data_IF_419373206376
#
_entry.id   IF_419373206376
#
_cell.length_a   1.000
_cell.length_b   1.000
_cell.length_c   1.000
_cell.angle_alpha   90.00
_cell.angle_beta   90.00
_cell.angle_gamma   90.00
#
_symmetry.space_group_name_H-M   'P 1'
#
loop_
_entity.id
_entity.type
_entity.pdbx_description
1 polymer ?
#
# COMPACT_ATOMS: atom_id res chain seq x y z
N UNK A 1 9.35 2.62 -6.16
CA UNK A 1 8.94 2.11 -4.76
C UNK A 1 10.05 1.68 -3.89
N UNK A 2 10.09 2.42 -2.41
CA UNK A 2 11.08 1.64 -1.20
C UNK A 2 10.30 1.80 -0.23
N UNK A 3 10.39 0.88 1.27
CA UNK A 3 10.26 1.44 2.37
C UNK A 3 11.47 2.17 3.33
N UNK A 4 11.10 2.99 3.82
CA UNK A 4 12.16 3.78 4.77
C UNK A 4 12.09 3.27 6.48
N UNK A 5 11.00 3.63 6.86
CA UNK A 5 10.98 3.17 8.62
C UNK A 5 9.60 2.80 8.68
N UNK A 6 9.64 1.95 9.75
CA UNK A 6 8.35 1.23 10.56
C UNK A 6 8.21 2.26 11.49
N UNK A 7 7.41 3.46 11.77
CA UNK A 7 7.42 4.47 13.18
C UNK A 7 6.75 3.82 14.31
N UNK A 8 6.26 2.76 14.42
CA UNK A 8 5.00 2.73 15.22
C UNK A 8 4.05 1.46 15.28
N UNK A 9 4.61 0.45 16.08
CA UNK A 9 3.99 -0.38 16.20
C UNK A 9 2.83 -0.81 17.63
N UNK A 10 1.73 -0.72 17.69
CA UNK A 10 1.09 -1.43 19.54
C UNK A 10 -0.28 -1.94 19.10
N UNK A 11 -0.65 -2.10 20.25
CA UNK A 11 -1.31 -3.13 20.21
C UNK A 11 -2.64 -2.10 20.57
N UNK A 12 -3.90 -2.53 20.32
CA UNK A 12 -5.16 -1.78 20.38
C UNK A 12 -6.01 -3.10 21.02
N UNK A 13 -7.23 -1.79 21.67
CA UNK A 13 -8.19 -2.56 22.47
C UNK A 13 -8.99 -3.72 21.60
N UNK A 14 -8.58 -4.50 22.70
CA UNK A 14 -9.16 -6.00 22.01
C UNK A 14 -8.18 -6.91 20.91
N UNK A 15 -7.28 -7.46 21.31
CA UNK A 15 -6.45 -8.51 20.51
C UNK A 15 -6.14 -7.70 18.99
N UNK A 16 -6.13 -6.95 18.37
CA UNK A 16 -5.71 -6.26 17.40
C UNK A 16 -3.75 -5.29 17.19
N UNK A 17 -3.55 -5.44 16.52
CA UNK A 17 -2.23 -4.54 15.67
C UNK A 17 -2.25 -4.17 15.09
N UNK A 18 -1.61 -2.52 15.20
CA UNK A 18 -1.80 -1.27 14.58
C UNK A 18 -0.43 -1.01 14.62
N UNK A 19 -0.11 -1.00 12.95
CA UNK A 19 1.34 -0.47 12.50
C UNK A 19 1.02 0.53 11.80
N UNK A 20 2.10 1.69 11.82
CA UNK A 20 1.55 2.78 11.51
C UNK A 20 3.57 2.79 10.21
N UNK A 21 3.69 2.90 8.80
CA UNK A 21 4.89 2.54 8.40
C UNK A 21 5.07 3.75 7.44
N UNK A 22 6.06 4.23 7.22
CA UNK A 22 7.02 5.12 5.94
C UNK A 22 7.22 4.68 4.44
N UNK A 23 6.51 4.75 3.81
CA UNK A 23 7.27 4.50 2.44
C UNK A 23 7.62 6.07 1.53
N UNK A 24 8.21 5.32 0.29
CA UNK A 24 8.45 6.16 -0.53
C UNK A 24 7.72 5.56 -1.77
N UNK A 25 7.51 6.92 -2.75
CA UNK A 25 6.71 6.07 -4.19
C UNK A 25 7.42 7.28 -4.87
N UNK A 26 7.80 6.66 -5.73
CA UNK A 26 8.22 6.95 -7.10
C UNK A 26 7.74 6.13 -8.46
N UNK A 27 6.71 6.66 -8.76
CA UNK A 27 6.03 6.15 -9.94
C UNK A 27 4.88 7.02 -11.08
N UNK A 28 6.06 6.36 -12.43
CA UNK A 28 5.63 6.91 -13.52
C UNK A 28 4.34 6.21 -14.01
N UNK A 29 3.09 6.42 -13.85
CA UNK A 29 2.30 6.24 -14.51
C UNK A 29 1.43 6.58 -15.46
N UNK A 30 2.26 7.90 -16.24
CA UNK A 30 2.16 8.69 -17.07
C UNK A 30 1.34 7.85 -18.20
N UNK A 31 2.13 7.10 -18.98
CA UNK A 31 2.43 6.01 -20.25
C UNK A 31 1.10 4.98 -19.77
N UNK A 32 0.44 4.37 -18.76
CA UNK A 32 -1.02 3.91 -18.06
C UNK A 32 -1.79 4.86 -18.79
N UNK A 33 -1.97 6.39 -19.22
CA UNK A 33 -3.19 7.04 -19.92
C UNK A 33 -2.89 6.61 -21.01
N UNK A 34 -4.60 6.96 -21.75
CA UNK A 34 -4.73 6.89 -23.09
C UNK A 34 -6.04 7.55 -23.37
N UNK A 35 -6.00 8.21 -24.88
CA UNK A 35 -7.48 8.77 -24.88
C UNK A 35 -8.69 8.34 -23.92
N UNK A 36 -9.02 7.17 -23.72
CA UNK A 36 -9.83 6.50 -23.42
C UNK A 36 -10.33 6.32 -21.79
N UNK A 37 -8.66 6.76 -20.88
CA UNK A 37 -8.77 6.91 -19.20
C UNK A 37 -9.58 8.09 -18.76
N UNK A 38 -10.70 7.57 -18.16
CA UNK A 38 -11.06 8.80 -17.21
C UNK A 38 -10.29 9.33 -16.51
N UNK A 39 -10.05 8.08 -15.19
CA UNK A 39 -9.36 8.25 -14.11
C UNK A 39 -8.13 7.06 -13.76
N UNK A 40 -7.06 7.14 -13.11
CA UNK A 40 -6.82 5.77 -12.11
C UNK A 40 -7.37 6.14 -10.60
N UNK A 41 -7.53 4.83 -10.32
CA UNK A 41 -7.33 4.98 -8.90
C UNK A 41 -6.36 4.02 -8.76
N UNK A 42 -5.28 4.42 -7.67
CA UNK A 42 -4.09 4.12 -7.47
C UNK A 42 -3.94 3.72 -5.76
N UNK A 43 -3.51 2.45 -5.50
CA UNK A 43 -2.77 2.76 -3.85
C UNK A 43 -2.14 1.99 -3.47
N UNK A 44 -1.32 1.93 -2.14
CA UNK A 44 -0.64 1.00 -2.38
C UNK A 44 -1.08 0.26 -1.08
N UNK A 45 -0.63 -1.18 -0.90
CA UNK A 45 -1.24 -2.32 0.07
C UNK A 45 0.23 -2.89 0.25
N UNK A 46 0.00 -3.39 1.35
CA UNK A 46 0.67 -4.49 2.08
C UNK A 46 0.35 -5.82 2.03
N UNK A 47 1.16 -6.91 1.66
CA UNK A 47 0.55 -7.96 1.33
C UNK A 47 1.63 -9.08 2.37
N UNK A 48 0.67 -10.26 3.01
CA UNK A 48 1.76 -10.49 4.24
C UNK A 48 1.60 -12.06 4.64
N UNK A 49 2.31 -12.41 4.98
CA UNK A 49 1.67 -14.29 5.10
C UNK A 49 1.28 -14.33 7.05
N UNK A 50 0.27 -14.82 7.29
CA UNK A 50 -0.19 -15.27 8.65
C UNK A 50 -0.46 -17.33 8.83
N UNK A 51 -0.31 -17.49 9.60
CA UNK A 51 -0.49 -19.14 9.94
C UNK A 51 -1.98 -19.46 9.12
N UNK A 52 -3.09 -18.52 9.86
CA UNK A 52 -3.61 -18.70 9.50
C UNK A 52 -4.49 -18.28 8.02
N UNK A 53 -3.77 -17.39 7.32
CA UNK A 53 -4.17 -16.91 5.78
C UNK A 53 -3.04 -16.99 5.18
N UNK A 54 -2.64 -17.16 4.04
CA UNK A 54 -1.24 -17.35 3.01
C UNK A 54 -1.95 -15.67 2.24
N UNK A 55 -2.37 -15.07 2.25
CA UNK A 55 -2.48 -13.87 1.72
C UNK A 55 -3.23 -13.08 2.45
N UNK A 56 -2.73 -12.12 3.03
CA UNK A 56 -3.45 -10.82 3.44
C UNK A 56 -3.03 -9.28 2.91
N UNK A 57 -4.06 -8.82 2.14
CA UNK A 57 -3.91 -7.74 1.57
C UNK A 57 -4.68 -6.55 2.23
N UNK A 58 -3.58 -5.57 2.68
CA UNK A 58 -3.81 -3.91 3.45
C UNK A 58 -3.76 -2.80 2.98
N UNK A 59 -5.02 -1.96 2.32
CA UNK A 59 -4.74 -0.70 1.54
C UNK A 59 -4.04 0.57 3.23
N UNK A 60 -2.63 0.79 2.16
CA UNK A 60 -2.18 1.56 3.16
C UNK A 60 -2.16 3.28 2.54
N UNK A 61 -2.45 3.38 1.46
CA UNK A 61 -2.38 4.46 0.72
C UNK A 61 -3.40 4.94 -0.75
N UNK A 62 -3.85 5.66 -0.73
CA UNK A 62 -4.94 5.54 -1.97
C UNK A 62 -4.85 7.16 -2.48
N UNK A 63 -4.98 7.41 -3.79
CA UNK A 63 -4.95 8.41 -4.62
C UNK A 63 -6.24 7.98 -6.02
N UNK A 64 -6.50 9.05 -6.27
CA UNK A 64 -7.27 8.96 -7.86
C UNK A 64 -6.33 10.10 -8.44
N UNK A 65 -6.25 9.66 -9.58
CA UNK A 65 -5.20 10.49 -10.78
C UNK A 65 -6.60 10.97 -12.17
N UNK A 66 -7.01 11.98 -12.48
CA UNK A 66 -7.85 12.29 -13.47
C UNK A 66 -6.92 12.55 -14.67
N UNK A 67 -5.98 13.36 -14.48
CA UNK A 67 -5.00 13.89 -15.62
C UNK A 67 -3.52 12.93 -15.67
N UNK A 68 -3.68 12.90 -17.00
CA UNK A 68 -2.17 12.29 -16.96
C UNK A 68 -0.90 12.89 -17.17
N UNK A 69 -0.95 14.16 -16.56
CA UNK A 69 0.19 15.17 -16.07
C UNK A 69 0.51 15.02 -14.69
N UNK A 70 -0.42 15.06 -13.84
CA UNK A 70 -0.52 14.12 -12.53
C UNK A 70 -0.17 13.15 -12.42
N UNK A 71 0.05 11.90 -13.36
CA UNK A 71 0.26 10.66 -12.76
C UNK A 71 1.58 10.28 -12.82
N UNK A 72 2.56 11.13 -12.91
CA UNK A 72 3.74 10.93 -11.67
C UNK A 72 3.50 11.11 -10.17
N UNK A 73 3.31 10.24 -9.93
CA UNK A 73 3.56 9.59 -8.20
C UNK A 73 4.23 10.05 -7.44
N UNK A 74 4.99 10.94 -6.85
CA UNK A 74 6.20 11.20 -6.40
C UNK A 74 6.17 11.25 -4.33
N UNK A 75 6.03 10.45 -3.29
CA UNK A 75 5.87 10.54 -2.20
C UNK A 75 7.14 10.50 -1.33
N UNK A 76 7.80 11.18 -0.57
CA UNK A 76 8.97 11.10 0.06
C UNK A 76 8.45 10.77 1.87
N UNK A 77 9.18 10.11 2.43
CA UNK A 77 8.77 9.78 3.72
C UNK A 77 7.11 10.26 4.10
N UNK A 78 6.23 9.12 3.12
CA UNK A 78 5.03 9.66 3.41
C UNK A 78 4.08 8.55 4.30
N UNK A 79 3.52 9.12 5.40
CA UNK A 79 2.74 8.06 6.59
C UNK A 79 1.83 7.87 5.95
N UNK A 80 1.64 6.32 6.13
CA UNK A 80 0.07 5.47 5.56
C UNK A 80 -0.89 6.44 6.00
N UNK A 81 -2.00 6.68 4.98
CA UNK A 81 -3.30 7.37 5.32
C UNK A 81 -4.34 6.33 6.35
N UNK A 82 -4.19 5.01 5.78
CA UNK A 82 -4.54 3.92 6.88
C UNK A 82 -4.12 3.18 7.71
N UNK A 83 -3.95 2.69 9.02
CA UNK A 83 -3.34 2.43 9.55
C UNK A 83 -3.23 0.82 9.25
N UNK A 84 -1.89 -0.02 9.18
CA UNK A 84 -1.66 -1.45 9.15
C UNK A 84 -2.42 -1.78 10.13
N UNK A 85 -3.57 -2.52 10.01
CA UNK A 85 -4.08 -3.65 11.56
C UNK A 85 -4.15 -4.93 10.85
N UNK A 86 -4.25 -5.98 12.09
CA UNK A 86 -4.35 -7.06 11.73
C UNK A 86 -5.33 -7.61 12.89
N UNK A 87 -6.06 -8.70 12.92
CA UNK A 87 -7.12 -8.64 14.45
C UNK A 87 -6.36 -9.86 15.12
N UNK A 88 -5.46 -10.95 14.67
CA UNK A 88 -4.01 -11.26 15.57
C UNK A 88 -3.42 -10.67 15.59
N UNK A 89 -2.28 -11.70 16.50
CA UNK A 89 -1.11 -11.01 16.94
C UNK A 89 0.18 -11.36 16.10
N UNK A 90 -0.05 -11.19 15.01
CA UNK A 90 0.64 -11.48 13.80
C UNK A 90 2.11 -10.49 13.33
N UNK A 91 2.07 -9.60 13.60
CA UNK A 91 2.44 -8.55 12.84
C UNK A 91 3.75 -8.25 13.17
N UNK A 92 3.80 -8.56 14.41
CA UNK A 92 5.26 -8.76 15.04
C UNK A 92 7.00 -9.40 14.42
N UNK A 93 7.10 -8.57 14.08
CA UNK A 93 8.54 -9.40 13.26
C UNK A 93 7.95 -9.85 11.92
N UNK A 94 7.18 -9.63 11.26
CA UNK A 94 6.52 -10.08 10.20
C UNK A 94 6.77 -9.25 8.94
N UNK A 95 7.41 -10.40 7.63
CA UNK A 95 7.83 -10.04 6.70
C UNK A 95 6.51 -9.44 5.59
N UNK A 96 6.62 -8.43 5.06
CA UNK A 96 5.77 -7.46 4.44
C UNK A 96 6.21 -7.20 3.04
N UNK A 97 5.44 -7.41 2.16
CA UNK A 97 5.78 -6.59 0.34
C UNK A 97 4.78 -5.57 0.29
N UNK A 98 5.24 -4.63 -0.15
CA UNK A 98 4.51 -3.24 -0.85
C UNK A 98 4.38 -3.83 -1.95
N UNK A 99 2.76 -3.67 -2.40
CA UNK A 99 2.10 -3.51 -4.11
C UNK A 99 1.65 -2.13 -4.28
N UNK A 100 1.89 -1.47 -5.38
CA UNK A 100 1.29 -0.51 -5.85
C UNK A 100 0.35 -0.98 -6.96
N UNK A 101 -0.68 -0.81 -6.69
CA UNK A 101 -1.65 -1.28 -7.54
C UNK A 101 -2.18 0.28 -8.06
N UNK A 102 -2.39 -0.14 -9.68
CA UNK A 102 -3.27 1.03 -10.22
C UNK A 102 -4.49 0.34 -11.09
N UNK A 103 -5.57 0.49 -10.65
CA UNK A 103 -6.85 0.33 -11.58
C UNK A 103 -7.20 1.24 -12.41
N UNK A 104 -7.52 1.37 -13.58
CA UNK A 104 -7.79 2.25 -14.70
C UNK A 104 -9.24 2.25 -15.06
N UNK A 105 -9.83 3.56 -15.01
CA UNK A 105 -11.09 3.32 -15.08
C UNK A 105 -11.47 4.31 -16.53
N UNK A 106 -11.84 3.33 -17.59
CA UNK A 106 -12.06 3.76 -18.93
C UNK A 106 -13.43 5.14 -18.91
N UNK A 107 -13.68 5.60 -20.04
CA UNK A 107 -14.77 6.46 -20.45
C UNK A 107 -15.90 5.24 -20.40
N UNK A 108 -15.31 4.27 -21.49
CA UNK A 108 -16.12 3.11 -22.39
C UNK A 108 -15.15 1.77 -22.05
N UNK A 109 -15.77 0.65 -21.78
CA UNK A 109 -15.64 -0.43 -21.86
C UNK A 109 -15.11 -1.05 -19.86
N UNK A 110 -14.48 -2.31 -19.70
CA UNK A 110 -14.45 -2.40 -18.60
C UNK A 110 -13.25 -2.20 -17.86
N UNK A 111 -12.70 -2.12 -16.61
CA UNK A 111 -11.81 -2.03 -15.83
C UNK A 111 -10.52 -2.92 -15.72
N UNK A 112 -9.44 -2.44 -16.09
CA UNK A 112 -8.31 -3.03 -16.02
C UNK A 112 -7.11 -2.81 -14.63
N UNK A 113 -6.34 -3.44 -14.37
CA UNK A 113 -5.62 -3.28 -12.77
C UNK A 113 -4.07 -3.78 -13.92
N UNK A 114 -3.22 -3.05 -13.17
CA UNK A 114 -2.03 -3.54 -13.18
C UNK A 114 -1.43 -3.40 -11.52
N UNK A 115 -0.28 -4.42 -11.26
CA UNK A 115 0.18 -3.79 -9.90
C UNK A 115 1.87 -3.99 -10.37
N UNK A 116 2.69 -3.59 -9.15
CA UNK A 116 4.14 -3.59 -8.89
C UNK A 116 4.58 -4.01 -7.51
N UNK A 117 5.19 -4.66 -7.41
CA UNK A 117 5.01 -5.42 -5.79
C UNK A 117 6.61 -5.06 -5.64
N UNK A 118 7.49 -4.51 -4.56
CA UNK A 118 8.74 -4.94 -4.47
C UNK A 118 8.28 -5.48 -2.29
N UNK A 119 9.94 -5.80 -2.04
CA UNK A 119 10.07 -6.18 -0.94
C UNK A 119 9.58 -4.72 0.20
N UNK A 120 8.38 -4.89 1.05
CA UNK A 120 8.32 -4.43 2.02
C UNK A 120 9.36 -3.96 2.98
N UNK A 121 9.62 -5.42 3.48
CA UNK A 121 10.72 -5.27 5.09
C UNK A 121 10.25 -6.10 6.04
N UNK A 122 10.73 -5.89 7.01
CA UNK A 122 9.88 -6.61 8.42
C UNK A 122 9.66 -5.61 9.02
N UNK A 123 8.27 -5.52 9.89
CA UNK A 123 8.02 -4.70 10.52
C UNK A 123 8.70 -5.23 12.18
N UNK A 124 8.61 -4.07 13.32
CA UNK A 124 9.44 -4.52 14.54
C UNK A 124 8.81 -5.42 15.58
N UNK A 125 9.97 -6.45 15.91
CA UNK A 125 9.54 -7.41 16.69
C UNK A 125 9.07 -7.50 17.65
N UNK A 126 9.35 -5.93 18.55
CA UNK A 126 8.32 -5.40 20.03
C UNK A 126 7.87 -4.61 19.48
N UNK A 127 6.53 -3.85 21.04
CA UNK A 127 5.52 -2.68 20.62
C UNK A 127 6.64 -1.81 21.25
N UNK A 128 5.82 -0.61 20.30
CA UNK A 128 6.94 0.55 20.92
C UNK A 128 5.70 1.09 21.88
N UNK A 129 6.22 1.70 23.08
CA UNK A 129 5.78 2.11 24.41
C UNK A 129 4.92 3.53 24.02
#
# INVERSE_FOLDING_TARGET
>A
MGLRDVKRLVQHHGNKEHAVVTFDLDADLRSVFSWNTKQLFVFVQAEYETPENKVNQIVLWDSIVQQKDKAYLRLNNHKTKYAFIDSGKYLRGREFNLTLVWCVMPRVGGLYTGQHSIAGGVLPSSYTQ
#
